data_IF_271460302916
#
_entry.id   IF_271460302916
#
_cell.length_a   1.000
_cell.length_b   1.000
_cell.length_c   1.000
_cell.angle_alpha   90.00
_cell.angle_beta   90.00
_cell.angle_gamma   90.00
#
_symmetry.space_group_name_H-M   'P 1'
#
loop_
_entity.id
_entity.type
_entity.pdbx_description
1 polymer ?
#
# COMPACT_ATOMS: atom_id res chain seq x y z
N UNK A 1 -12.32 -14.43 9.96
CA UNK A 1 -11.35 -13.48 10.42
C UNK A 1 -11.12 -11.74 9.59
N UNK A 2 -10.50 -12.11 8.55
CA UNK A 2 -10.51 -10.58 8.36
C UNK A 2 -11.41 -9.93 7.75
N UNK A 3 -13.37 -10.42 7.47
CA UNK A 3 -14.26 -10.01 7.48
C UNK A 3 -15.24 -10.08 8.83
N UNK A 4 -14.59 -10.39 9.85
CA UNK A 4 -15.55 -9.88 11.10
C UNK A 4 -14.73 -9.18 11.90
N UNK A 5 -14.97 -7.80 12.18
CA UNK A 5 -14.66 -6.90 12.68
C UNK A 5 -13.98 -6.58 14.16
N UNK A 6 -14.98 -7.32 15.00
CA UNK A 6 -14.66 -7.89 16.42
C UNK A 6 -13.63 -9.04 16.64
N UNK A 7 -13.28 -9.78 15.58
CA UNK A 7 -12.20 -10.79 15.86
C UNK A 7 -11.12 -10.02 14.91
N UNK A 8 -11.00 -9.41 14.22
CA UNK A 8 -9.90 -8.73 13.40
C UNK A 8 -9.55 -7.74 14.64
N UNK A 9 -10.02 -6.85 15.02
CA UNK A 9 -9.80 -6.25 16.45
C UNK A 9 -9.13 -6.79 17.47
N UNK A 10 -9.84 -8.05 17.72
CA UNK A 10 -9.25 -8.99 18.87
C UNK A 10 -7.46 -9.28 18.14
N UNK A 11 -7.44 -9.48 17.06
CA UNK A 11 -6.49 -10.17 16.64
C UNK A 11 -4.95 -8.50 16.52
N UNK A 12 -5.67 -7.35 16.22
CA UNK A 12 -4.96 -6.42 15.63
C UNK A 12 -4.51 -6.10 17.36
N UNK A 13 -4.87 -6.10 18.47
CA UNK A 13 -4.88 -5.95 19.91
C UNK A 13 -3.98 -6.44 20.43
N UNK A 14 -3.64 -8.05 20.17
CA UNK A 14 -2.92 -9.07 20.78
C UNK A 14 -1.10 -8.46 20.70
N UNK A 15 -0.69 -7.97 19.51
CA UNK A 15 0.54 -7.72 19.65
C UNK A 15 1.12 -6.63 20.88
N UNK A 16 0.19 -5.48 21.16
CA UNK A 16 -0.09 -4.36 21.77
C UNK A 16 0.12 -5.21 23.57
N UNK A 17 -0.62 -5.66 23.53
CA UNK A 17 -0.78 -6.64 25.00
C UNK A 17 0.45 -7.53 25.00
N UNK A 18 0.84 -8.07 24.33
CA UNK A 18 1.65 -9.58 24.73
C UNK A 18 3.28 -8.71 24.60
N UNK A 19 3.07 -7.80 23.65
CA UNK A 19 4.91 -7.14 23.97
C UNK A 19 4.81 -6.12 24.05
N UNK A 20 3.79 -5.37 24.77
CA UNK A 20 3.50 -3.68 24.76
C UNK A 20 4.43 -3.06 24.00
N UNK A 21 3.77 -3.29 22.76
CA UNK A 21 4.63 -2.30 21.51
C UNK A 21 3.96 -0.65 21.04
N UNK A 22 4.62 0.37 20.31
CA UNK A 22 3.92 1.78 21.08
C UNK A 22 3.36 2.18 19.86
N UNK A 23 2.46 1.29 19.09
CA UNK A 23 1.61 1.50 18.26
C UNK A 23 1.34 0.20 17.48
N UNK A 24 -0.28 -0.09 17.07
CA UNK A 24 -0.68 -1.25 16.73
C UNK A 24 -0.99 -1.11 14.79
N UNK A 25 -0.42 -1.93 14.52
CA UNK A 25 -0.74 -2.12 12.79
C UNK A 25 -1.85 -2.74 12.60
N UNK A 26 -3.24 -2.18 11.98
CA UNK A 26 -3.86 -3.11 11.25
C UNK A 26 -4.26 -4.46 10.96
N UNK A 27 -4.77 -5.49 11.67
CA UNK A 27 -4.56 -6.76 10.89
C UNK A 27 -5.31 -6.85 9.64
N UNK A 28 -4.83 -6.72 8.23
CA UNK A 28 -4.97 -7.09 7.10
C UNK A 28 -3.82 -7.53 6.29
N UNK A 29 -4.51 -7.93 4.97
CA UNK A 29 -3.78 -7.86 3.68
C UNK A 29 -3.79 -6.50 2.79
N UNK A 30 -3.00 -6.68 1.97
CA UNK A 30 -2.86 -5.47 1.34
C UNK A 30 -3.99 -5.61 -0.02
N UNK A 31 -4.05 -6.75 -0.22
CA UNK A 31 -4.82 -7.43 -1.32
C UNK A 31 -6.74 -6.83 -0.85
N UNK A 32 -6.98 -6.70 0.38
CA UNK A 32 -8.28 -6.18 0.48
C UNK A 32 -9.51 -5.52 -0.27
N UNK A 33 -8.21 -4.25 -0.65
CA UNK A 33 -8.99 -3.27 -1.18
C UNK A 33 -9.27 -3.76 -3.11
N UNK A 34 -8.71 -4.87 -3.38
CA UNK A 34 -9.07 -5.32 -4.69
C UNK A 34 -10.34 -6.01 -4.44
N UNK A 35 -10.79 -6.62 -3.39
CA UNK A 35 -11.92 -7.17 -3.27
C UNK A 35 -13.24 -6.22 -3.90
N UNK A 36 -13.20 -4.46 -3.15
CA UNK A 36 -13.70 -3.65 -3.31
C UNK A 36 -14.00 -3.11 -4.71
N UNK A 37 -13.22 -3.43 -5.55
CA UNK A 37 -13.35 -3.01 -7.23
C UNK A 37 -13.33 -4.69 -8.03
N UNK A 38 -13.94 -5.34 -6.90
CA UNK A 38 -14.89 -6.68 -7.90
C UNK A 38 -13.25 -7.29 -8.74
N UNK A 39 -11.95 -7.42 -7.84
CA UNK A 39 -11.05 -8.65 -7.87
C UNK A 39 -11.64 -9.81 -7.46
N UNK A 40 -11.38 -10.93 -8.54
CA UNK A 40 -11.08 -11.91 -7.24
C UNK A 40 -9.84 -12.82 -7.27
N UNK A 41 -9.50 -12.28 -5.88
CA UNK A 41 -8.13 -12.89 -5.08
C UNK A 41 -8.55 -14.46 -4.07
N UNK A 42 -7.52 -15.33 -4.49
CA UNK A 42 -7.86 -16.55 -4.17
C UNK A 42 -6.27 -16.31 -3.12
N UNK A 43 -6.52 -16.72 -1.89
CA UNK A 43 -5.59 -16.95 -0.70
C UNK A 43 -4.72 -18.39 -0.50
N UNK A 44 -4.11 -18.94 -1.55
CA UNK A 44 -3.61 -19.88 -1.30
C UNK A 44 -2.35 -20.44 -0.45
N UNK A 45 -2.73 -21.38 0.05
CA UNK A 45 -1.78 -21.40 1.69
C UNK A 45 -0.15 -22.13 1.11
N UNK A 46 0.74 -21.49 1.67
CA UNK A 46 2.07 -21.73 1.31
C UNK A 46 2.75 -21.12 0.24
N UNK A 47 2.00 -20.32 -1.06
CA UNK A 47 1.92 -19.26 -2.43
C UNK A 47 1.84 -18.45 -2.00
N UNK A 48 0.15 -17.83 -1.85
CA UNK A 48 -0.21 -15.90 -1.14
C UNK A 48 -1.17 -15.79 -2.41
N UNK A 49 -1.30 -14.55 -2.47
CA UNK A 49 -2.37 -14.24 -3.48
C UNK A 49 -2.35 -14.65 -4.37
N UNK A 50 -3.57 -15.71 -5.17
CA UNK A 50 -3.66 -15.83 -6.97
C UNK A 50 -4.88 -15.22 -7.25
N UNK A 51 -4.28 -14.71 -8.65
CA UNK A 51 -5.56 -14.10 -9.49
C UNK A 51 -5.51 -14.82 -11.04
N UNK A 52 -6.92 -15.19 -10.53
CA UNK A 52 -7.60 -16.24 -11.84
C UNK A 52 -7.74 -15.47 -13.22
N UNK A 53 -7.79 -14.25 -13.47
CA UNK A 53 -7.67 -13.41 -14.40
C UNK A 53 -6.27 -12.33 -14.32
N UNK A 54 -5.05 -12.35 -14.78
CA UNK A 54 -3.89 -11.36 -14.39
C UNK A 54 -4.16 -10.41 -15.70
N UNK A 55 -4.13 -8.88 -15.46
CA UNK A 55 -4.21 -7.95 -16.49
C UNK A 55 -3.22 -7.87 -17.20
N UNK A 56 -3.36 -7.84 -18.51
CA UNK A 56 -2.44 -7.88 -19.51
C UNK A 56 -2.84 -6.61 -20.53
N UNK A 57 -3.79 -5.88 -20.97
CA UNK A 57 -4.36 -5.07 -21.65
C UNK A 57 -5.50 -4.38 -21.48
N UNK A 58 -5.64 -3.10 -22.04
CA UNK A 58 -6.44 -1.62 -21.74
C UNK A 58 -7.85 -2.16 -21.35
N UNK A 59 -8.24 -3.42 -22.08
CA UNK A 59 -9.64 -3.91 -21.86
C UNK A 59 -9.88 -5.07 -20.51
N UNK A 60 -8.85 -5.68 -19.79
CA UNK A 60 -8.78 -5.96 -18.60
C UNK A 60 -8.38 -5.08 -17.87
N UNK A 61 -7.91 -3.82 -17.91
CA UNK A 61 -8.16 -2.36 -16.98
C UNK A 61 -9.50 -2.12 -17.14
N UNK A 62 -10.25 -2.10 -17.93
CA UNK A 62 -11.61 -1.53 -18.19
C UNK A 62 -12.65 -2.46 -17.43
N UNK A 63 -12.22 -3.66 -17.03
CA UNK A 63 -13.04 -4.72 -16.01
C UNK A 63 -12.80 -4.49 -14.53
N UNK A 64 -11.85 -3.68 -14.26
CA UNK A 64 -11.94 -3.49 -12.70
C UNK A 64 -12.57 -1.96 -12.51
N UNK A 65 -13.78 -2.33 -11.57
CA UNK A 65 -14.61 -1.33 -10.78
C UNK A 65 -13.76 -0.39 -10.41
N UNK A 66 -14.03 0.82 -10.21
CA UNK A 66 -14.07 2.36 -9.16
C UNK A 66 -13.89 1.20 -7.45
N UNK A 67 -13.18 1.63 -6.89
CA UNK A 67 -13.27 1.04 -5.21
C UNK A 67 -14.79 1.73 -4.86
N UNK A 68 -15.02 0.52 -4.09
CA UNK A 68 -16.43 0.95 -3.42
C UNK A 68 -15.95 0.15 -1.60
N UNK A 69 -16.19 1.53 -0.92
CA UNK A 69 -15.64 1.44 0.21
C UNK A 69 -16.73 0.07 1.17
N UNK A 70 -18.41 0.21 0.28
CA UNK A 70 -18.94 -0.33 1.25
C UNK A 70 -18.64 -1.95 1.36
N UNK A 71 -18.10 -2.87 0.14
CA UNK A 71 -17.76 -3.60 0.02
C UNK A 71 -16.46 -4.34 0.73
N UNK A 72 -15.51 -3.23 1.51
CA UNK A 72 -14.95 -3.16 2.29
C UNK A 72 -15.07 -2.08 3.70
N UNK A 73 -16.53 -2.53 4.14
CA UNK A 73 -17.18 -1.63 5.19
C UNK A 73 -16.34 -1.72 6.60
N UNK A 74 -16.56 -3.56 6.72
CA UNK A 74 -15.75 -4.36 8.16
C UNK A 74 -14.39 -3.69 8.30
N UNK A 75 -13.67 -3.18 7.27
CA UNK A 75 -11.99 -2.60 7.41
C UNK A 75 -12.33 -0.91 8.57
N UNK A 76 -13.39 -0.54 8.25
CA UNK A 76 -13.80 0.84 9.10
C UNK A 76 -14.52 0.28 10.01
N UNK A 77 -15.27 -0.14 10.42
CA UNK A 77 -15.95 -1.07 11.24
C UNK A 77 -14.90 -1.37 12.59
N UNK A 78 -13.82 -2.38 11.90
CA UNK A 78 -12.51 -2.52 12.96
C UNK A 78 -11.87 -1.41 13.49
N UNK A 79 -11.58 -0.50 12.66
CA UNK A 79 -10.74 0.76 12.61
C UNK A 79 -11.38 1.32 14.03
N UNK A 80 -12.59 1.66 13.89
CA UNK A 80 -13.34 2.18 14.73
C UNK A 80 -13.33 1.33 16.27
N UNK A 81 -13.51 0.10 16.25
CA UNK A 81 -13.40 -0.46 17.62
C UNK A 81 -12.32 -0.58 18.02
N UNK A 82 -10.98 -0.42 17.20
CA UNK A 82 -9.70 -0.02 17.88
C UNK A 82 -9.59 0.94 18.63
N UNK A 83 -9.91 2.30 17.67
CA UNK A 83 -9.77 3.42 18.04
C UNK A 83 -10.78 4.05 18.99
N UNK A 84 -11.88 3.60 19.78
CA UNK A 84 -13.11 4.07 20.41
C UNK A 84 -12.30 3.19 21.87
N UNK A 85 -11.68 2.59 22.52
CA UNK A 85 -11.04 2.55 23.78
C UNK A 85 -10.62 1.19 23.70
N UNK A 86 -10.62 0.61 22.53
CA UNK A 86 -9.95 -0.70 22.73
C UNK A 86 -8.51 -0.81 22.84
N UNK A 87 -7.66 0.20 22.36
CA UNK A 87 -6.69 0.57 21.99
C UNK A 87 -5.87 1.37 22.86
N UNK A 88 -4.76 1.28 23.70
CA UNK A 88 -4.07 2.65 24.37
C UNK A 88 -2.75 3.23 23.58
N UNK A 89 -2.64 2.64 22.77
CA UNK A 89 -1.70 2.88 21.71
C UNK A 89 -2.37 3.20 20.60
N UNK A 90 -1.21 4.45 19.46
CA UNK A 90 -2.00 4.58 18.10
C UNK A 90 -2.18 3.57 17.24
N UNK A 91 -3.16 3.25 16.52
CA UNK A 91 -3.59 2.83 15.29
C UNK A 91 -2.93 3.03 13.68
N UNK A 92 -1.84 2.41 13.20
CA UNK A 92 -0.93 2.42 12.10
C UNK A 92 -2.38 1.41 10.77
N UNK A 93 -3.07 2.92 10.21
CA UNK A 93 -3.53 2.21 8.78
C UNK A 93 -2.58 1.97 7.58
N UNK A 94 -3.08 1.35 6.94
CA UNK A 94 -1.93 1.02 5.57
C UNK A 94 -2.55 0.27 4.66
N UNK A 95 -2.59 0.79 2.96
CA UNK A 95 -2.43 -0.18 2.12
C UNK A 95 -1.32 -0.76 1.62
N UNK A 96 -1.41 -1.40 0.28
CA UNK A 96 -0.41 -1.82 -1.00
C UNK A 96 -0.21 -0.49 -1.39
N UNK A 97 0.92 -0.08 -2.01
CA UNK A 97 0.93 0.45 -3.23
C UNK A 97 1.08 0.17 -4.49
N UNK A 98 0.66 1.20 -5.84
CA UNK A 98 0.11 0.96 -6.87
C UNK A 98 1.56 0.13 -7.62
N UNK A 99 2.77 -0.16 -7.31
CA UNK A 99 3.39 -0.90 -8.01
C UNK A 99 3.24 -1.89 -7.58
N UNK A 100 3.17 -2.18 -6.06
CA UNK A 100 2.98 -3.73 -5.91
C UNK A 100 2.08 -4.72 -5.76
N UNK A 101 1.05 -3.50 -6.18
CA UNK A 101 -0.52 -4.06 -6.32
C UNK A 101 -0.74 -4.43 -7.65
N UNK A 102 -0.30 -3.66 -8.65
CA UNK A 102 -0.18 -4.22 -10.39
C UNK A 102 0.65 -5.20 -10.36
N UNK A 103 1.95 -5.25 -10.00
CA UNK A 103 2.74 -6.73 -9.93
C UNK A 103 2.06 -7.82 -10.13
N UNK A 104 1.10 -7.93 -8.68
CA UNK A 104 0.35 -9.41 -8.01
C UNK A 104 -0.52 -9.32 -9.45
N UNK A 105 -1.38 -8.51 -9.56
CA UNK A 105 -2.01 -8.03 -10.67
C UNK A 105 -1.66 -8.79 -12.12
N UNK A 106 -0.72 -7.97 -12.55
CA UNK A 106 0.11 -8.42 -14.21
C UNK A 106 0.53 -9.79 -13.78
N UNK A 107 1.20 -10.21 -12.67
CA UNK A 107 1.89 -11.61 -12.92
C UNK A 107 0.96 -12.69 -12.61
N UNK A 108 -0.08 -12.32 -11.82
CA UNK A 108 -1.52 -12.95 -11.71
C UNK A 108 -1.49 -14.17 -9.87
N UNK A 109 -0.15 -12.98 -9.46
CA UNK A 109 0.66 -13.93 -8.19
C UNK A 109 1.98 -13.73 -8.13
N UNK A 110 2.49 -14.15 -6.63
CA UNK A 110 3.67 -13.97 -6.16
C UNK A 110 4.95 -14.49 -7.24
N UNK A 111 6.08 -13.47 -7.33
CA UNK A 111 6.85 -13.35 -8.76
C UNK A 111 8.48 -13.30 -7.80
N UNK A 112 9.50 -13.75 -8.40
CA UNK A 112 10.69 -13.32 -8.15
C UNK A 112 11.43 -12.28 -8.72
N UNK A 113 11.28 -12.22 -10.49
CA UNK A 113 11.50 -11.62 -11.59
C UNK A 113 11.02 -10.47 -11.91
N UNK A 114 9.39 -10.12 -11.77
CA UNK A 114 8.77 -9.58 -12.37
C UNK A 114 8.69 -8.86 -14.13
N UNK A 115 9.06 -9.80 -14.52
CA UNK A 115 9.34 -9.53 -15.90
C UNK A 115 8.18 -9.38 -16.95
N UNK A 116 7.32 -9.51 -16.38
CA UNK A 116 5.41 -8.93 -16.70
C UNK A 116 5.43 -7.86 -16.50
N UNK A 117 5.69 -7.47 -15.40
CA UNK A 117 5.18 -6.08 -14.53
C UNK A 117 6.19 -5.40 -15.20
N UNK A 118 7.81 -5.65 -15.65
CA UNK A 118 8.90 -4.42 -15.88
C UNK A 118 8.70 -4.80 -17.46
N UNK A 119 8.19 -5.68 -18.09
CA UNK A 119 7.80 -5.90 -19.57
C UNK A 119 6.26 -4.61 -19.77
N UNK A 120 5.29 -4.44 -18.73
CA UNK A 120 4.46 -3.82 -19.33
C UNK A 120 4.83 -2.09 -19.09
N UNK A 121 5.53 -1.71 -18.11
CA UNK A 121 6.09 -0.68 -17.89
C UNK A 121 6.77 0.22 -18.83
N UNK A 122 7.49 -0.57 -19.35
CA UNK A 122 8.65 -0.32 -20.69
C UNK A 122 7.77 -0.35 -22.14
N UNK A 123 7.32 -1.43 -22.52
CA UNK A 123 6.44 -1.82 -23.37
C UNK A 123 4.98 -1.22 -24.02
N UNK A 124 4.66 -1.13 -22.30
CA UNK A 124 3.24 -0.45 -23.09
C UNK A 124 2.73 0.33 -21.98
N UNK A 125 3.71 1.79 -21.84
CA UNK A 125 3.09 2.54 -21.19
C UNK A 125 2.18 3.41 -20.97
N UNK A 126 1.22 3.29 -21.80
CA UNK A 126 -0.51 3.70 -21.96
C UNK A 126 -1.74 2.88 -20.87
N UNK A 127 -0.76 1.24 -20.98
CA UNK A 127 -1.42 0.50 -19.94
C UNK A 127 -1.26 0.49 -19.24
N UNK A 128 0.20 0.70 -18.69
CA UNK A 128 0.59 0.92 -17.79
C UNK A 128 0.25 1.92 -16.54
N UNK A 129 0.05 3.49 -16.94
CA UNK A 129 -0.41 4.25 -16.45
C UNK A 129 -1.64 4.71 -16.04
N UNK A 130 -2.73 3.75 -17.36
CA UNK A 130 -4.24 3.28 -17.43
C UNK A 130 -4.33 2.04 -15.80
N UNK A 131 -3.60 1.69 -15.17
CA UNK A 131 -3.36 0.73 -14.11
C UNK A 131 -3.28 1.79 -12.92
N UNK A 132 -2.30 2.18 -13.55
CA UNK A 132 -1.67 2.92 -12.48
C UNK A 132 -2.43 4.34 -11.44
N UNK A 133 -3.37 4.67 -12.25
CA UNK A 133 -3.75 5.61 -12.15
C UNK A 133 -5.08 5.22 -11.70
N UNK A 134 -6.01 4.34 -11.58
CA UNK A 134 -7.11 3.51 -11.00
C UNK A 134 -6.91 2.56 -9.78
N UNK A 135 -4.87 2.01 -9.49
CA UNK A 135 -4.47 1.94 -8.10
C UNK A 135 -4.66 2.90 -7.69
N UNK A 136 -3.90 4.25 -7.64
CA UNK A 136 -4.08 5.85 -7.06
C UNK A 136 -5.10 5.98 -6.63
N UNK A 137 -6.39 5.78 -7.30
CA UNK A 137 -7.41 6.37 -7.31
C UNK A 137 -8.25 5.48 -5.94
N UNK A 138 -7.85 3.96 -6.25
CA UNK A 138 -8.52 3.00 -4.97
C UNK A 138 -7.79 2.92 -3.79
N UNK A 139 -6.11 3.39 -3.72
CA UNK A 139 -5.05 3.60 -2.68
C UNK A 139 -5.39 5.02 -1.94
N UNK A 140 -6.07 6.40 -2.90
CA UNK A 140 -6.74 7.55 -1.96
C UNK A 140 -8.19 7.24 -1.36
N UNK A 141 -8.52 6.14 -1.89
CA UNK A 141 -10.42 6.38 -1.34
C UNK A 141 -9.47 5.39 0.15
N UNK A 142 -8.90 4.28 -0.28
CA UNK A 142 -9.36 3.30 0.98
C UNK A 142 -8.31 3.50 2.10
N UNK A 143 -7.31 4.92 1.92
CA UNK A 143 -6.49 5.44 2.67
C UNK A 143 -7.22 6.22 3.43
N UNK A 144 -8.39 7.15 2.87
CA UNK A 144 -8.86 8.13 3.09
C UNK A 144 -10.35 7.27 3.93
N UNK A 145 -10.59 6.34 3.77
CA UNK A 145 -11.31 5.77 4.45
C UNK A 145 -11.06 5.04 5.82
N UNK A 146 -9.82 4.77 5.59
CA UNK A 146 -9.25 4.48 7.28
C UNK A 146 -9.04 5.45 7.97
N UNK A 147 -8.50 6.63 7.50
CA UNK A 147 -8.46 7.96 7.96
C UNK A 147 -10.04 8.88 9.06
N UNK A 148 -10.95 9.29 8.10
CA UNK A 148 -12.14 8.46 8.42
C UNK A 148 -12.92 7.59 9.41
N UNK A 149 -12.28 6.69 9.67
CA UNK A 149 -12.57 5.69 10.43
C UNK A 149 -11.93 5.37 11.94
N UNK A 150 -10.88 6.28 11.45
CA UNK A 150 -9.77 7.24 13.02
C UNK A 150 -8.92 6.26 13.23
N UNK A 151 -8.08 6.07 12.08
CA UNK A 151 -6.85 5.72 11.79
C UNK A 151 -5.63 6.81 12.24
N UNK A 152 -4.76 6.51 13.45
CA UNK A 152 -3.87 7.48 13.65
C UNK A 152 -2.10 8.00 12.93
N UNK A 153 -2.26 6.90 12.06
CA UNK A 153 -1.16 7.31 11.11
C UNK A 153 -1.59 6.45 9.91
N UNK A 154 -0.77 6.66 8.40
CA UNK A 154 -1.22 5.80 7.38
C UNK A 154 0.21 5.30 6.53
N UNK A 155 0.60 4.10 6.58
CA UNK A 155 1.74 3.66 5.93
C UNK A 155 1.29 2.83 4.60
N UNK A 156 2.29 3.26 3.64
CA UNK A 156 2.14 2.91 2.49
C UNK A 156 3.42 1.78 2.14
N UNK A 157 2.87 0.34 1.81
CA UNK A 157 3.89 -0.57 1.64
C UNK A 157 4.23 -0.67 -0.03
N UNK A 158 5.42 -0.68 -0.31
CA UNK A 158 5.84 -0.45 -1.71
C UNK A 158 7.03 -1.74 -1.40
N UNK A 159 6.97 -3.12 -1.17
CA UNK A 159 7.47 -3.84 -0.73
C UNK A 159 8.15 -4.16 -2.14
N UNK A 160 7.82 -3.80 -3.68
CA UNK A 160 8.64 -4.97 -4.70
C UNK A 160 8.94 -4.09 -5.73
N UNK A 161 8.90 -2.40 -5.15
CA UNK A 161 9.55 -1.73 -5.89
C UNK A 161 10.93 -1.52 -6.27
N UNK A 162 11.96 -2.37 -5.30
CA UNK A 162 12.94 -2.38 -5.57
C UNK A 162 13.78 -3.12 -6.47
N UNK A 163 12.70 -3.77 -7.89
CA UNK A 163 12.63 -4.54 -9.01
C UNK A 163 12.86 -3.52 -10.20
N UNK A 164 12.57 -2.29 -9.76
CA UNK A 164 12.97 -0.78 -11.00
C UNK A 164 14.32 -0.38 -10.56
N UNK A 165 14.76 0.33 -11.91
CA UNK A 165 15.72 1.29 -11.45
C UNK A 165 15.11 2.77 -11.28
N UNK A 166 16.28 3.36 -11.03
CA UNK A 166 15.63 4.99 -10.57
C UNK A 166 14.99 5.81 -11.71
N UNK A 167 14.90 5.71 -12.87
CA UNK A 167 14.42 5.92 -13.77
C UNK A 167 13.61 6.28 -14.42
N UNK A 168 13.35 4.31 -14.44
CA UNK A 168 11.58 3.43 -14.33
C UNK A 168 10.66 3.72 -12.81
N UNK A 169 11.18 4.12 -12.07
CA UNK A 169 10.60 4.91 -10.84
C UNK A 169 9.92 6.16 -10.96
N UNK A 170 11.19 7.12 -11.58
CA UNK A 170 10.42 8.51 -11.89
C UNK A 170 9.63 8.35 -12.80
N UNK A 171 10.01 8.00 -13.70
CA UNK A 171 9.02 8.18 -14.96
C UNK A 171 7.52 7.28 -14.63
N UNK A 172 7.50 6.34 -14.53
CA UNK A 172 6.16 5.21 -14.49
C UNK A 172 5.45 5.39 -12.85
N UNK A 173 6.12 5.77 -11.87
CA UNK A 173 5.75 5.17 -10.56
C UNK A 173 5.47 6.29 -9.49
N UNK A 174 6.51 7.29 -9.13
CA UNK A 174 6.53 8.65 -8.76
C UNK A 174 5.38 9.28 -8.99
N UNK A 175 5.32 9.61 -10.30
CA UNK A 175 3.83 10.64 -10.43
C UNK A 175 2.37 10.43 -9.57
N UNK A 176 2.46 9.03 -10.09
CA UNK A 176 0.90 8.28 -9.33
C UNK A 176 1.38 8.28 -7.78
N UNK A 177 2.29 8.15 -7.13
CA UNK A 177 2.90 8.44 -5.66
C UNK A 177 2.76 9.60 -4.70
N UNK A 178 3.48 10.72 -5.92
CA UNK A 178 2.88 11.85 -5.16
C UNK A 178 1.65 11.99 -5.15
N UNK A 179 0.90 12.29 -6.69
CA UNK A 179 -0.48 12.22 -6.25
C UNK A 179 -1.53 11.48 -4.91
N UNK A 180 -1.18 10.18 -4.59
CA UNK A 180 -1.40 9.53 -3.82
C UNK A 180 -1.13 10.39 -2.22
N UNK A 181 -0.33 10.96 -2.32
CA UNK A 181 0.26 11.11 -1.27
C UNK A 181 0.06 12.91 -0.78
N UNK A 182 0.03 13.38 -2.08
CA UNK A 182 -0.11 14.74 -1.78
C UNK A 182 -1.96 14.93 -1.78
N UNK A 183 -2.89 13.96 -2.03
CA UNK A 183 -4.32 14.09 -1.48
C UNK A 183 -4.46 13.70 -0.71
N UNK A 184 -4.03 12.67 -0.04
CA UNK A 184 -3.92 12.25 1.53
C UNK A 184 -4.06 13.38 2.09
N UNK A 185 -2.41 13.84 2.33
CA UNK A 185 -2.05 14.82 3.33
C UNK A 185 -2.76 16.16 2.97
N UNK A 186 -3.46 16.77 1.57
CA UNK A 186 -3.95 17.77 1.69
C UNK A 186 -5.44 17.38 2.30
N UNK A 187 -5.87 16.25 2.85
CA UNK A 187 -7.85 16.05 2.96
C UNK A 187 -7.39 15.69 4.31
N UNK A 188 -5.78 15.20 4.89
CA UNK A 188 -5.72 15.36 6.29
C UNK A 188 -4.54 15.56 6.72
N UNK A 189 -4.31 16.67 6.97
CA UNK A 189 -2.59 17.32 6.99
C UNK A 189 -2.20 16.94 8.36
N UNK A 190 -2.57 16.88 9.32
CA UNK A 190 -2.10 16.35 10.71
C UNK A 190 -2.37 14.49 10.91
N UNK A 191 -2.30 14.04 9.68
CA UNK A 191 -2.05 12.20 9.74
C UNK A 191 -0.90 11.99 9.11
N UNK A 192 -0.08 12.00 9.94
CA UNK A 192 1.55 10.99 9.73
C UNK A 192 1.15 10.31 8.57
N UNK A 193 1.88 10.28 7.43
CA UNK A 193 2.19 9.26 6.42
C UNK A 193 3.48 8.97 6.38
N UNK A 194 3.73 7.22 6.05
CA UNK A 194 4.75 6.44 6.32
C UNK A 194 4.57 5.55 4.69
N UNK A 195 6.24 5.67 4.38
CA UNK A 195 6.28 4.71 3.24
C UNK A 195 7.51 3.75 3.35
N UNK A 196 6.89 2.68 3.26
CA UNK A 196 8.54 1.46 2.93
C UNK A 196 8.84 0.74 1.76
N UNK A 197 9.90 0.13 1.67
CA UNK A 197 9.89 -1.35 0.59
C UNK A 197 11.13 -2.17 1.05
N UNK A 198 11.20 -2.60 0.57
CA UNK A 198 12.36 -3.68 0.16
C UNK A 198 13.62 -3.96 -1.04
N UNK A 199 14.89 -3.78 -0.62
CA UNK A 199 16.03 -2.89 -1.39
C UNK A 199 15.47 -1.88 -2.35
N UNK A 200 15.80 -0.89 -1.97
CA UNK A 200 15.03 0.30 -2.15
C UNK A 200 15.84 2.03 -2.28
N UNK A 201 17.11 1.35 -1.34
CA UNK A 201 18.40 2.05 -0.72
C UNK A 201 18.49 3.12 -2.46
N UNK A 202 18.34 2.93 -3.59
CA UNK A 202 18.56 3.34 -4.92
C UNK A 202 17.51 4.43 -5.07
N UNK A 203 16.39 4.59 -4.18
CA UNK A 203 15.07 5.06 -4.17
C UNK A 203 14.99 6.30 -3.58
N UNK A 204 15.89 6.25 -2.25
CA UNK A 204 15.90 6.77 -1.32
C UNK A 204 15.66 8.19 -1.44
N UNK A 205 16.59 8.67 -2.38
CA UNK A 205 16.85 9.87 -3.00
C UNK A 205 15.71 10.64 -3.41
N UNK A 206 15.34 9.99 -4.34
CA UNK A 206 13.54 10.46 -4.62
C UNK A 206 12.54 10.23 -3.64
N UNK A 207 12.10 9.35 -3.09
CA UNK A 207 11.46 9.61 -1.87
C UNK A 207 11.56 10.82 -1.03
N UNK A 208 12.41 11.04 -0.79
CA UNK A 208 12.51 12.31 0.28
C UNK A 208 11.87 13.81 -0.54
N UNK A 209 12.00 13.41 -1.85
CA UNK A 209 10.87 14.65 -2.19
C UNK A 209 9.30 14.37 -2.49
N UNK A 210 9.27 13.46 -1.61
CA UNK A 210 7.64 12.96 -1.62
C UNK A 210 7.16 13.62 -0.09
N UNK A 211 6.03 14.45 -0.02
CA UNK A 211 5.54 14.50 1.50
C UNK A 211 5.21 13.79 1.95
N UNK A 212 6.00 12.83 2.65
CA UNK A 212 6.18 11.95 3.47
C UNK A 212 6.90 12.64 4.85
N UNK A 213 5.89 11.83 6.01
CA UNK A 213 6.49 12.32 7.54
C UNK A 213 7.56 11.29 7.56
N UNK A 214 7.32 10.01 6.86
CA UNK A 214 8.37 8.82 7.58
C UNK A 214 8.66 8.16 6.57
N UNK A 215 10.15 8.05 6.19
CA UNK A 215 10.65 6.84 5.26
C UNK A 215 11.47 6.02 5.96
N UNK A 216 10.82 4.55 6.03
CA UNK A 216 11.18 3.32 6.55
C UNK A 216 12.11 2.89 5.68
N UNK A 217 13.59 2.59 6.06
CA UNK A 217 14.61 2.06 5.34
C UNK A 217 14.50 0.52 5.81
N UNK A 218 14.66 -0.48 5.15
CA UNK A 218 15.43 -1.98 5.33
C UNK A 218 16.60 -2.15 5.57
N UNK A 219 16.62 -3.39 6.18
CA UNK A 219 18.47 -3.64 6.65
C UNK A 219 19.63 -3.67 5.62
N UNK A 220 19.12 -3.10 4.45
CA UNK A 220 20.20 -3.13 3.56
C UNK A 220 20.57 -1.37 3.55
N UNK A 221 19.88 -0.61 3.69
CA UNK A 221 20.07 0.69 3.65
C UNK A 221 20.60 1.58 5.18
N UNK A 222 21.64 2.25 4.94
CA UNK A 222 22.27 3.13 5.92
C UNK A 222 21.72 4.07 6.55
N UNK A 223 21.00 4.29 7.62
CA UNK A 223 20.61 5.91 8.28
C UNK A 223 21.50 6.93 8.15
N UNK A 224 22.74 6.46 8.41
CA UNK A 224 23.40 8.10 7.94
C UNK A 224 23.93 8.06 6.41
N UNK A 225 24.23 7.17 5.31
CA UNK A 225 23.42 7.02 4.11
C UNK A 225 22.72 7.89 3.64
N UNK A 226 21.30 7.55 4.25
CA UNK A 226 19.95 8.00 3.67
C UNK A 226 20.22 9.84 4.37
N UNK A 227 20.51 9.64 5.28
CA UNK A 227 20.36 11.66 5.87
C UNK A 227 21.33 12.45 5.24
N UNK A 228 23.27 12.13 4.61
CA UNK A 228 23.74 12.27 3.71
C UNK A 228 23.13 12.55 1.95
N UNK A 229 21.92 11.81 1.48
CA UNK A 229 21.28 11.92 0.80
C UNK A 229 20.26 12.79 0.77
N UNK A 230 20.15 13.75 1.21
CA UNK A 230 18.75 14.45 1.74
C UNK A 230 17.30 13.70 2.21
N UNK A 231 17.52 13.02 3.18
CA UNK A 231 16.68 12.76 3.74
C UNK A 231 16.38 13.23 4.99
N UNK A 232 15.22 13.77 5.09
CA UNK A 232 15.37 14.09 6.61
C UNK A 232 13.66 14.02 7.10
N UNK A 233 13.37 12.95 6.91
CA UNK A 233 12.21 12.11 7.08
C UNK A 233 12.15 10.97 8.20
N UNK A 234 11.62 11.17 9.63
CA UNK A 234 11.95 10.61 10.66
C UNK A 234 10.76 9.62 11.47
#
# INVERSE_FOLDING_TARGET
>A
ITKEPELCARVTELPVKEYGVDAAILYKDIMSPMVAMNVNVELKAGVGPVFSTPIRSMADIDKLEAFDPTKVDYIAKTITLLTSGMLDVPLIGFCGAPFTIASYLIEGGPTKNYNKTRGMLIGAPDVWDALMTKLADMSIAYLSMQAEAGANALQIFDSWVGAVNADQYKQGIYPHMERIIKTVKAKYPHLPMAMNGVGTDHLVSIWSHLPLDVIALDWRSSIVMANERGVTQT
#
